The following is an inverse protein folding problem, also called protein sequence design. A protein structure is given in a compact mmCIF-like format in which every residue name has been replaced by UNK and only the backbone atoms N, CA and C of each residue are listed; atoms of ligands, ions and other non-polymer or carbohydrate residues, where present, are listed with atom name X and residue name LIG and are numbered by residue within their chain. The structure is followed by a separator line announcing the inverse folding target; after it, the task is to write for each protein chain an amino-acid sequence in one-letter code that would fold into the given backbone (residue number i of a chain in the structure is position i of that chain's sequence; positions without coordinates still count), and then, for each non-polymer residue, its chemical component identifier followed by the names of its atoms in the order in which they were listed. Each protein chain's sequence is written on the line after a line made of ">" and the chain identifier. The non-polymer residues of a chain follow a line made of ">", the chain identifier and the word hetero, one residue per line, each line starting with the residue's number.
data_IF_973401838334
#
_entry.id   IF_973401838334
#
_cell.length_a   1.000
_cell.length_b   1.000
_cell.length_c   1.000
_cell.angle_alpha   90.00
_cell.angle_beta   90.00
_cell.angle_gamma   90.00
#
_symmetry.space_group_name_H-M   'P 1'
#
loop_
_entity.id
_entity.type
_entity.pdbx_description
1 polymer ?
#
# COMPACT_ATOMS: atom_id res chain seq x y z
N UNK A 1 -0.23 -34.41 2.17
CA UNK A 1 0.14 -33.81 0.82
C UNK A 1 -0.32 -32.27 0.87
N UNK A 2 1.01 -31.20 0.88
CA UNK A 2 0.73 -29.63 1.58
C UNK A 2 0.38 -28.99 0.59
N UNK A 3 -1.41 -28.90 1.04
CA UNK A 3 -1.87 -27.90 0.27
C UNK A 3 -1.74 -26.33 0.45
N UNK A 4 -0.97 -26.27 -0.15
CA UNK A 4 0.18 -24.60 -0.50
C UNK A 4 -1.15 -24.00 -1.36
N UNK A 5 -2.23 -23.47 -0.68
CA UNK A 5 -3.24 -22.28 -1.18
C UNK A 5 -2.47 -21.26 -1.89
N UNK A 6 -2.17 -21.26 -3.18
CA UNK A 6 -1.58 -20.07 -3.70
C UNK A 6 -2.79 -18.63 -3.28
N UNK A 7 -2.39 -17.74 -2.64
CA UNK A 7 -2.96 -17.28 -1.75
C UNK A 7 -2.78 -15.68 -2.49
N UNK A 8 -3.17 -16.04 -4.05
CA UNK A 8 -3.04 -14.44 -5.34
C UNK A 8 -3.33 -13.64 -4.68
N UNK A 9 -2.77 -12.57 -4.40
CA UNK A 9 -3.13 -11.40 -4.26
C UNK A 9 -4.32 -10.77 -4.80
N UNK A 10 -4.99 -10.23 -5.12
CA UNK A 10 -6.29 -10.14 -6.34
C UNK A 10 -5.74 -8.19 -5.65
N UNK A 11 -4.53 -8.03 -7.17
CA UNK A 11 -3.96 -6.59 -7.50
C UNK A 11 -5.20 -5.28 -7.78
N UNK A 12 -6.07 -6.07 -8.72
CA UNK A 12 -7.30 -5.22 -9.80
C UNK A 12 -8.25 -4.98 -8.08
N UNK A 13 -8.92 -5.63 -7.40
CA UNK A 13 -10.03 -5.50 -6.60
C UNK A 13 -9.21 -4.12 -5.30
N UNK A 14 -8.38 -4.42 -5.11
CA UNK A 14 -7.46 -3.86 -4.39
C UNK A 14 -7.26 -2.03 -5.25
N UNK A 15 -6.97 -2.49 -6.13
CA UNK A 15 -6.72 -1.23 -7.02
C UNK A 15 -8.23 -0.28 -6.91
N UNK A 16 -8.84 -1.04 -7.34
CA UNK A 16 -10.57 -0.50 -7.38
C UNK A 16 -10.80 0.25 -6.15
N UNK A 17 -10.65 -0.78 -5.07
CA UNK A 17 -10.97 -0.28 -4.12
C UNK A 17 -10.11 1.10 -2.98
N UNK A 18 -9.23 1.15 -3.50
CA UNK A 18 -8.10 2.05 -3.39
C UNK A 18 -8.54 3.72 -4.17
N UNK A 19 -8.82 3.44 -5.11
CA UNK A 19 -8.52 4.77 -6.24
C UNK A 19 -9.36 6.28 -5.82
N UNK A 20 -10.39 5.89 -4.61
CA UNK A 20 -11.13 7.80 -4.00
C UNK A 20 -10.27 7.72 -2.68
N UNK A 21 -9.28 6.76 -2.23
CA UNK A 21 -8.99 6.73 -1.14
C UNK A 21 -7.28 7.13 -1.16
N UNK A 22 -6.59 7.00 -2.10
CA UNK A 22 -4.93 6.76 -1.91
C UNK A 22 -4.95 7.84 -3.03
N UNK A 23 -3.85 8.66 -2.83
CA UNK A 23 -2.96 9.67 -3.88
C UNK A 23 -2.19 8.77 -4.73
N UNK A 24 -2.43 8.81 -6.31
CA UNK A 24 -1.71 8.54 -7.62
C UNK A 24 0.02 9.13 -7.30
N UNK A 25 0.50 8.80 -6.54
CA UNK A 25 1.78 9.50 -6.02
C UNK A 25 2.50 9.49 -7.59
N UNK A 26 3.91 10.20 -7.69
CA UNK A 26 4.46 10.21 -8.54
C UNK A 26 5.58 9.15 -9.18
N UNK A 27 5.79 8.89 -10.27
CA UNK A 27 6.92 8.10 -10.37
C UNK A 27 8.40 9.32 -11.17
N UNK A 28 8.84 9.45 -10.12
CA UNK A 28 10.28 11.08 -10.62
C UNK A 28 11.15 9.96 -11.00
N UNK A 29 12.28 10.69 -12.27
CA UNK A 29 13.08 10.20 -12.87
C UNK A 29 14.19 10.88 -11.76
N UNK A 30 14.91 10.22 -11.66
CA UNK A 30 16.37 10.63 -10.73
C UNK A 30 17.38 10.59 -11.40
N UNK A 31 17.80 11.75 -12.28
CA UNK A 31 18.94 11.99 -12.83
C UNK A 31 20.49 11.69 -12.02
N UNK A 32 20.64 12.35 -10.96
CA UNK A 32 22.43 11.93 -10.27
C UNK A 32 22.46 10.54 -10.26
N UNK A 33 21.20 9.53 -9.67
CA UNK A 33 21.30 7.87 -9.23
C UNK A 33 21.40 7.29 -10.88
N UNK A 34 20.33 7.70 -11.81
CA UNK A 34 21.13 7.27 -12.96
C UNK A 34 22.05 7.71 -13.59
N UNK A 35 22.78 8.16 -13.84
CA UNK A 35 24.18 9.00 -14.02
C UNK A 35 25.01 8.05 -13.51
N UNK A 36 24.83 7.75 -11.92
CA UNK A 36 25.97 7.09 -11.12
C UNK A 36 26.30 5.61 -11.36
N UNK A 37 24.92 4.87 -10.96
CA UNK A 37 24.79 3.65 -11.42
C UNK A 37 24.83 3.30 -13.10
N UNK A 38 24.43 3.93 -14.16
CA UNK A 38 24.48 3.97 -15.47
C UNK A 38 23.00 3.17 -16.01
N UNK A 39 22.26 3.54 -15.46
CA UNK A 39 20.39 2.67 -14.99
C UNK A 39 19.41 4.12 -15.25
N UNK A 40 18.09 3.63 -15.92
CA UNK A 40 16.75 4.17 -15.78
C UNK A 40 16.38 4.33 -14.32
N UNK A 41 16.57 5.04 -13.63
CA UNK A 41 16.18 4.94 -11.66
C UNK A 41 15.22 6.07 -11.71
N UNK A 42 14.11 5.48 -11.37
CA UNK A 42 13.25 6.06 -11.16
C UNK A 42 12.59 6.10 -9.62
N UNK A 43 12.17 6.74 -8.45
CA UNK A 43 11.37 7.22 -7.38
C UNK A 43 10.30 7.16 -7.47
N UNK A 44 9.59 5.89 -6.79
CA UNK A 44 7.98 5.61 -6.35
C UNK A 44 7.95 6.72 -5.38
N UNK A 45 7.04 7.92 -5.11
CA UNK A 45 7.22 9.03 -3.94
C UNK A 45 6.13 8.62 -3.13
N UNK A 46 5.88 7.33 -2.78
CA UNK A 46 4.86 7.05 -1.60
C UNK A 46 5.13 7.76 -0.29
N UNK A 47 6.16 8.41 0.15
CA UNK A 47 6.04 9.65 1.08
C UNK A 47 5.30 10.73 1.00
N UNK A 48 4.87 11.16 -0.44
CA UNK A 48 3.47 11.95 -0.51
C UNK A 48 1.90 11.28 -0.41
N UNK A 49 1.94 10.10 -0.52
CA UNK A 49 1.01 9.73 0.39
C UNK A 49 0.44 10.55 1.56
N UNK A 50 -1.04 10.67 1.55
CA UNK A 50 -1.82 10.99 2.82
C UNK A 50 -1.28 10.85 4.29
N UNK A 51 -0.73 9.74 4.56
CA UNK A 51 0.24 9.39 5.44
C UNK A 51 1.68 9.08 5.57
N UNK A 52 1.78 9.77 4.60
CA UNK A 52 3.63 10.16 4.36
C UNK A 52 4.39 8.67 4.14
N UNK A 53 3.75 7.62 3.93
CA UNK A 53 4.01 5.88 3.55
C UNK A 53 3.01 5.38 2.50
N UNK A 54 3.28 4.18 1.87
CA UNK A 54 2.59 3.44 1.31
C UNK A 54 1.52 2.77 2.48
N UNK A 55 1.62 2.90 3.63
CA UNK A 55 0.79 1.52 4.58
C UNK A 55 -0.94 1.76 4.32
N UNK A 56 -1.21 3.40 3.67
CA UNK A 56 -2.17 3.48 4.10
C UNK A 56 -2.77 2.29 3.19
N UNK A 57 -2.44 2.52 1.83
CA UNK A 57 -2.82 1.05 0.78
C UNK A 57 -3.41 -0.12 1.74
N UNK A 58 -2.59 -0.62 2.34
CA UNK A 58 -2.87 -1.95 2.62
C UNK A 58 -3.68 -1.89 3.64
N UNK A 59 -3.54 -1.14 4.59
CA UNK A 59 -4.45 -0.82 6.25
C UNK A 59 -6.07 -0.70 5.53
N UNK A 60 -5.96 0.38 4.45
CA UNK A 60 -7.96 0.08 3.78
C UNK A 60 -7.97 -0.76 3.24
N UNK A 61 -7.50 -1.35 2.14
CA UNK A 61 -7.83 -2.32 1.68
C UNK A 61 -8.24 -3.58 2.40
N UNK A 62 -7.43 -3.83 3.87
CA UNK A 62 -7.81 -4.79 4.50
C UNK A 62 -9.21 -4.60 5.43
N UNK A 63 -9.37 -2.94 5.78
CA UNK A 63 -10.22 -2.73 6.84
C UNK A 63 -11.64 -3.14 5.70
N UNK A 64 -11.29 -2.46 4.37
CA UNK A 64 -12.37 -2.34 3.39
C UNK A 64 -13.19 -3.60 3.22
N UNK A 65 -12.36 -4.76 2.94
CA UNK A 65 -12.51 -6.04 2.50
C UNK A 65 -13.29 -7.03 4.13
N UNK A 66 -13.02 -6.17 5.30
CA UNK A 66 -13.99 -7.44 6.28
C UNK A 66 -14.78 -7.13 6.30
N UNK A 67 -15.86 -8.39 6.76
CA UNK A 67 -17.16 -8.65 7.00
C UNK A 67 -18.31 -7.34 7.86
N UNK A 68 -19.13 -6.74 7.69
CA UNK A 68 -19.89 -6.40 8.71
C UNK A 68 -19.61 -6.71 10.37
N UNK A 69 -19.78 -7.96 10.68
CA UNK A 69 -19.50 -8.83 11.84
C UNK A 69 -18.15 -8.32 12.64
N UNK A 70 -17.02 -8.32 11.48
CA UNK A 70 -15.74 -8.26 12.17
C UNK A 70 -15.75 -6.69 12.56
N UNK A 71 -15.97 -6.11 11.23
CA UNK A 71 -15.97 -4.78 11.81
C UNK A 71 -16.82 -3.96 13.15
N UNK A 72 -18.19 -4.61 13.39
CA UNK A 72 -18.28 -4.34 14.82
C UNK A 72 -17.54 -4.77 15.81
N UNK A 73 -16.77 -5.57 15.68
CA UNK A 73 -15.80 -5.47 17.09
C UNK A 73 -14.67 -4.80 17.11
N UNK A 74 -14.62 -3.83 16.47
CA UNK A 74 -13.76 -2.77 16.47
C UNK A 74 -12.00 -3.46 15.69
N UNK A 75 -11.49 -2.46 15.23
CA UNK A 75 -10.53 -2.84 14.57
C UNK A 75 -8.74 -2.43 15.83
N UNK A 76 -7.65 -3.12 15.87
CA UNK A 76 -7.16 -2.68 16.35
C UNK A 76 -5.77 -2.92 15.86
N UNK A 77 -4.33 -2.12 16.35
CA UNK A 77 -3.24 -2.74 15.26
C UNK A 77 -2.49 -1.82 16.39
N UNK A 78 -0.94 -2.38 16.43
CA UNK A 78 0.03 -2.01 17.29
C UNK A 78 1.03 -1.78 16.37
N UNK A 79 1.36 -0.55 16.76
CA UNK A 79 2.68 0.08 15.44
C UNK A 79 3.10 1.21 16.32
N UNK A 80 4.77 1.71 15.75
CA UNK A 80 5.17 2.80 16.36
C UNK A 80 5.10 3.84 15.32
N UNK A 81 4.64 4.05 14.59
CA UNK A 81 4.45 4.85 13.38
C UNK A 81 3.35 4.51 12.42
N UNK A 82 4.23 4.87 10.64
CA UNK A 82 3.29 4.65 9.34
C UNK A 82 2.13 4.07 9.44
N UNK A 83 1.95 2.75 9.95
CA UNK A 83 0.72 2.01 10.18
C UNK A 83 -0.26 2.44 10.82
N UNK A 84 0.39 2.62 12.24
CA UNK A 84 -0.59 3.36 13.40
C UNK A 84 -1.11 4.49 12.40
N UNK A 85 -0.63 5.17 11.59
CA UNK A 85 -1.53 6.48 11.28
C UNK A 85 -2.68 5.98 9.90
N UNK A 86 -1.89 5.44 8.85
CA UNK A 86 -2.45 4.87 7.52
C UNK A 86 -3.31 3.34 8.20
#
# INVERSE_FOLDING_TARGET
>A
MNNTIANTFDFENAFNTLNDVVKRTPLEYNEGLSLKYNANIYLKREDLQIVRSYKLRGAYNKISTLDASALKNGIVCASAGNHAQG
#
